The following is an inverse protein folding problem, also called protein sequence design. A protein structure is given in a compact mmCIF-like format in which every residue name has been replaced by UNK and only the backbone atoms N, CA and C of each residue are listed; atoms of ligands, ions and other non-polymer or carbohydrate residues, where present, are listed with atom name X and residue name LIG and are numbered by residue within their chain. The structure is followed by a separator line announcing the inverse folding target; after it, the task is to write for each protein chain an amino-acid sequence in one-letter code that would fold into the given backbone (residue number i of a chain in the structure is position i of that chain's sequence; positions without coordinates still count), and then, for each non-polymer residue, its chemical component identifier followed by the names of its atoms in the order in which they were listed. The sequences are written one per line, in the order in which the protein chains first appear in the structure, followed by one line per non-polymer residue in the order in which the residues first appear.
data_IF_128488892756
#
_entry.id   IF_128488892756
#
_cell.length_a   1.000
_cell.length_b   1.000
_cell.length_c   1.000
_cell.angle_alpha   90.00
_cell.angle_beta   90.00
_cell.angle_gamma   90.00
#
_symmetry.space_group_name_H-M   'P 1'
#
loop_
_entity.id
_entity.type
_entity.pdbx_description
1 polymer ?
#
# COMPACT_ATOMS: atom_id res chain seq x y z
N UNK A 1 -19.71 18.53 9.55
CA UNK A 1 -20.44 17.51 10.32
C UNK A 1 -19.98 16.07 10.91
N UNK A 2 -19.92 16.53 12.08
CA UNK A 2 -19.22 14.81 12.99
C UNK A 2 -20.66 14.17 12.77
N UNK A 3 -19.86 12.95 12.19
CA UNK A 3 -20.84 11.52 11.93
C UNK A 3 -21.02 11.57 13.66
N UNK A 4 -22.01 11.55 14.24
CA UNK A 4 -22.74 10.66 15.33
C UNK A 4 -22.05 9.46 15.67
N UNK A 5 -21.05 9.34 16.78
CA UNK A 5 -20.79 8.09 17.27
C UNK A 5 -21.64 6.77 17.44
N UNK A 6 -22.87 7.66 17.55
CA UNK A 6 -24.11 6.50 18.03
C UNK A 6 -24.72 5.85 17.33
N UNK A 7 -24.31 5.79 15.64
CA UNK A 7 -25.01 4.81 14.80
C UNK A 7 -23.91 3.74 14.52
N UNK A 8 -22.55 3.38 15.23
CA UNK A 8 -21.72 2.04 15.34
C UNK A 8 -22.27 1.24 16.42
N UNK A 9 -24.02 0.73 16.27
CA UNK A 9 -24.52 -0.67 16.82
C UNK A 9 -24.12 -1.92 16.07
N UNK A 10 -22.66 -1.51 15.78
CA UNK A 10 -21.95 -2.73 15.18
C UNK A 10 -20.40 -2.39 15.25
N UNK A 11 -20.29 -1.85 16.29
CA UNK A 11 -18.38 -1.57 16.85
C UNK A 11 -17.60 -2.93 16.94
N UNK A 12 -18.08 -3.99 16.72
CA UNK A 12 -17.50 -5.44 16.29
C UNK A 12 -17.06 -5.57 15.22
N UNK A 13 -18.00 -4.88 14.06
CA UNK A 13 -17.44 -5.40 12.93
C UNK A 13 -16.48 -4.59 12.27
N UNK A 14 -16.27 -3.31 12.92
CA UNK A 14 -15.22 -2.29 12.68
C UNK A 14 -13.91 -2.71 13.44
N UNK A 15 -13.85 -3.56 14.13
CA UNK A 15 -12.97 -3.92 15.11
C UNK A 15 -12.41 -5.22 14.32
N UNK A 16 -13.47 -6.01 14.16
CA UNK A 16 -12.89 -7.19 12.79
C UNK A 16 -12.20 -6.49 11.77
N UNK A 17 -12.90 -5.72 11.05
CA UNK A 17 -12.56 -4.82 9.99
C UNK A 17 -10.67 -4.30 10.10
N UNK A 18 -10.51 -4.00 11.38
CA UNK A 18 -9.20 -3.20 11.55
C UNK A 18 -8.09 -4.39 11.52
N UNK A 19 -8.61 -5.70 12.06
CA UNK A 19 -7.69 -6.81 12.09
C UNK A 19 -7.08 -7.76 10.62
N UNK A 20 -8.61 -7.44 10.12
CA UNK A 20 -8.60 -7.92 8.85
C UNK A 20 -7.43 -7.25 7.99
N UNK A 21 -7.50 -6.01 8.04
CA UNK A 21 -7.07 -4.74 7.38
C UNK A 21 -5.41 -4.59 7.33
N UNK A 22 -4.92 -4.87 8.91
CA UNK A 22 -3.61 -5.08 9.36
C UNK A 22 -3.04 -6.09 8.58
N UNK A 23 -3.55 -7.13 8.60
CA UNK A 23 -3.67 -8.20 7.84
C UNK A 23 -2.69 -8.21 6.57
N UNK A 24 -3.62 -7.83 6.29
CA UNK A 24 -3.63 -7.13 4.41
C UNK A 24 -2.78 -6.04 4.03
N UNK A 25 -2.08 -5.52 5.39
CA UNK A 25 -1.07 -4.24 4.62
C UNK A 25 -0.36 -4.38 3.42
N UNK A 26 -0.16 -3.42 2.44
CA UNK A 26 0.65 -3.43 1.03
C UNK A 26 0.24 -4.41 0.36
N UNK A 27 -1.24 -5.54 0.53
CA UNK A 27 -1.95 -6.04 -0.39
C UNK A 27 -3.20 -5.35 -0.84
N UNK A 28 -3.33 -5.86 -1.73
CA UNK A 28 -4.20 -5.18 -2.87
C UNK A 28 -5.87 -5.66 -1.92
N UNK A 29 -6.81 -4.31 -1.97
CA UNK A 29 -7.80 -4.59 -1.39
C UNK A 29 -9.01 -4.83 -2.35
N UNK A 30 -10.01 -6.16 -1.92
CA UNK A 30 -10.81 -6.80 -2.73
C UNK A 30 -12.47 -6.32 -1.37
N UNK A 31 -13.07 -5.41 -1.90
CA UNK A 31 -14.23 -5.03 -1.69
C UNK A 31 -15.48 -6.08 -1.20
N UNK A 32 -15.23 -6.58 -2.42
CA UNK A 32 -16.66 -7.60 -2.31
C UNK A 32 -16.60 -8.71 -1.17
N UNK A 33 -15.00 -9.27 -1.10
CA UNK A 33 -14.74 -10.51 -0.58
C UNK A 33 -14.57 -10.05 0.86
N UNK A 34 -13.84 -8.90 1.28
CA UNK A 34 -13.77 -8.58 2.48
C UNK A 34 -15.37 -8.02 3.09
N UNK A 35 -16.34 -7.53 2.13
CA UNK A 35 -17.55 -7.48 3.17
C UNK A 35 -18.18 -9.00 3.06
N UNK A 36 -18.47 -9.80 2.33
CA UNK A 36 -18.05 -11.04 2.92
C UNK A 36 -18.38 -11.62 3.81
N UNK A 37 -16.71 -11.51 3.94
CA UNK A 37 -16.11 -11.83 5.63
C UNK A 37 -16.55 -11.39 6.37
N UNK A 38 -17.06 -9.86 6.45
CA UNK A 38 -17.51 -9.41 7.92
C UNK A 38 -18.99 -9.26 7.77
N UNK A 39 -19.79 -10.26 6.78
CA UNK A 39 -20.93 -10.27 6.51
C UNK A 39 -21.86 -8.83 6.86
N UNK A 40 -21.26 -7.99 6.03
CA UNK A 40 -21.97 -6.32 5.72
C UNK A 40 -22.17 -6.21 3.97
N UNK A 41 -22.83 -5.31 4.06
CA UNK A 41 -23.36 -4.96 2.38
C UNK A 41 -22.17 -4.33 1.95
N UNK A 42 -21.37 -4.29 0.92
CA UNK A 42 -20.29 -3.55 0.00
C UNK A 42 -20.18 -2.31 0.51
N UNK A 43 -21.48 -1.58 -0.04
CA UNK A 43 -21.61 -0.11 0.42
C UNK A 43 -21.31 0.41 1.83
N UNK A 44 -21.73 -0.72 2.85
CA UNK A 44 -21.16 -0.38 3.76
C UNK A 44 -19.80 -0.75 4.63
N UNK A 45 -19.24 -1.58 3.86
CA UNK A 45 -18.27 -1.44 3.90
C UNK A 45 -16.84 -0.19 3.41
N UNK A 46 -17.60 0.14 2.58
CA UNK A 46 -17.25 1.34 1.69
C UNK A 46 -16.97 2.29 2.72
N UNK A 47 -18.33 2.47 3.11
CA UNK A 47 -18.42 4.11 4.31
C UNK A 47 -17.74 3.31 5.71
N UNK A 48 -16.87 2.52 6.33
CA UNK A 48 -15.99 2.00 6.54
C UNK A 48 -14.85 2.50 6.12
N UNK A 49 -14.39 1.94 5.46
CA UNK A 49 -13.34 2.32 4.44
C UNK A 49 -12.67 3.75 4.56
N UNK A 50 -13.76 4.54 4.20
CA UNK A 50 -13.79 6.24 3.97
C UNK A 50 -13.52 6.78 5.22
N UNK A 51 -14.49 6.37 6.34
CA UNK A 51 -14.48 6.71 7.43
C UNK A 51 -12.53 6.46 8.51
N UNK A 52 -12.32 5.30 8.22
CA UNK A 52 -11.04 4.86 8.21
C UNK A 52 -9.80 5.41 7.86
N UNK A 53 -9.85 6.18 6.46
CA UNK A 53 -9.31 6.56 5.60
C UNK A 53 -8.77 8.12 6.24
N UNK A 54 -10.40 8.43 6.11
CA UNK A 54 -10.17 10.23 6.68
C UNK A 54 -10.17 10.41 8.71
N UNK A 55 -10.13 9.39 9.06
CA UNK A 55 -9.38 9.46 10.31
C UNK A 55 -8.07 9.08 10.82
N UNK A 56 -7.44 8.97 9.30
CA UNK A 56 -5.79 8.74 8.98
C UNK A 56 -5.54 7.17 9.72
N UNK A 57 -6.09 6.36 9.89
CA UNK A 57 -6.21 4.87 10.05
C UNK A 57 -5.13 4.19 9.05
N UNK A 58 -5.62 4.21 7.99
CA UNK A 58 -4.82 3.65 6.77
C UNK A 58 -4.70 4.61 5.66
N UNK A 59 -4.15 4.01 4.66
CA UNK A 59 -4.51 5.13 3.29
C UNK A 59 -4.30 3.97 2.43
N UNK A 60 -5.43 4.55 1.01
CA UNK A 60 -5.38 3.61 -0.04
C UNK A 60 -4.61 3.93 -1.32
N UNK A 61 -4.04 3.23 -1.49
CA UNK A 61 -3.20 4.12 -3.09
C UNK A 61 -3.48 3.69 -4.09
N UNK A 62 -3.60 3.91 -5.58
CA UNK A 62 -3.95 3.84 -6.72
C UNK A 62 -2.76 3.41 -7.47
N UNK A 63 -3.38 2.34 -8.69
CA UNK A 63 -2.55 2.31 -9.50
C UNK A 63 -1.99 3.09 -10.57
N UNK A 64 -0.68 2.89 -10.84
CA UNK A 64 -0.46 4.15 -11.90
C UNK A 64 -0.75 4.11 -13.00
N UNK A 65 -1.53 5.02 -13.81
CA UNK A 65 -1.75 4.48 -15.12
C UNK A 65 -2.31 6.06 -15.63
N UNK A 66 -2.42 6.15 -16.87
CA UNK A 66 -2.73 7.21 -17.68
C UNK A 66 -4.19 7.17 -17.92
N UNK A 67 -5.06 6.08 -17.77
CA UNK A 67 -6.22 5.87 -18.09
C UNK A 67 -6.90 5.95 -16.70
N UNK A 68 -7.48 7.05 -16.61
CA UNK A 68 -8.72 7.92 -15.24
C UNK A 68 -9.53 6.22 -15.08
N UNK A 69 -9.95 5.79 -15.66
CA UNK A 69 -11.51 4.56 -15.25
C UNK A 69 -10.66 3.55 -14.85
N UNK A 70 -9.46 3.12 -15.23
CA UNK A 70 -8.93 1.61 -15.10
C UNK A 70 -8.21 2.83 -13.66
N UNK A 71 -7.67 3.73 -13.24
CA UNK A 71 -7.31 4.02 -11.76
C UNK A 71 -8.81 3.97 -10.91
N UNK A 72 -9.79 4.10 -11.30
CA UNK A 72 -10.96 4.63 -10.38
C UNK A 72 -11.45 3.06 -10.48
N UNK A 73 -11.47 2.11 -10.96
CA UNK A 73 -11.99 1.18 -11.13
C UNK A 73 -11.26 -0.45 -10.11
N UNK A 74 -10.00 -0.37 -10.74
CA UNK A 74 -9.11 -0.80 -10.02
C UNK A 74 -8.77 -1.42 -8.65
N UNK A 75 -8.46 -2.13 -7.91
CA UNK A 75 -8.47 -2.42 -6.44
C UNK A 75 -7.34 -1.31 -6.19
N UNK A 76 -7.27 -0.72 -5.34
CA UNK A 76 -5.98 -0.27 -4.46
C UNK A 76 -5.13 -1.25 -3.33
N UNK A 77 -3.88 -0.69 -2.99
CA UNK A 77 -3.21 -1.33 -1.85
C UNK A 77 -3.41 -0.37 -1.10
N UNK A 78 -3.56 -1.14 0.33
CA UNK A 78 -3.79 -0.37 1.54
C UNK A 78 -2.32 -0.64 2.46
N UNK A 79 -2.63 0.76 3.17
CA UNK A 79 -1.44 1.17 4.37
C UNK A 79 -2.07 1.54 5.66
N UNK A 80 -1.29 0.75 6.40
CA UNK A 80 -1.65 0.95 7.66
C UNK A 80 -0.94 1.97 8.68
N UNK A 81 -1.38 3.18 9.23
CA UNK A 81 -0.79 4.63 9.88
C UNK A 81 0.11 4.00 10.97
N UNK A 82 0.33 3.09 11.48
CA UNK A 82 1.41 2.32 11.91
C UNK A 82 1.92 1.09 12.17
N UNK A 83 3.38 0.74 11.60
CA UNK A 83 3.48 -0.38 11.83
C UNK A 83 3.58 -1.09 12.92
N UNK A 84 4.09 -0.66 13.84
CA UNK A 84 4.02 -1.01 15.14
C UNK A 84 2.83 -1.44 15.80
N UNK A 85 1.37 -0.82 15.02
CA UNK A 85 -0.17 -1.40 15.61
C UNK A 85 0.06 -3.11 14.92
N UNK A 86 0.61 -2.89 13.30
CA UNK A 86 0.45 -3.92 12.63
C UNK A 86 1.08 -5.21 13.02
N UNK A 87 2.05 -5.07 13.60
CA UNK A 87 3.20 -5.98 14.03
C UNK A 87 2.60 -6.54 15.41
N UNK A 88 1.97 -5.53 16.18
CA UNK A 88 1.03 -6.24 17.67
C UNK A 88 -0.08 -7.24 17.28
N UNK A 89 -1.03 -6.75 16.28
CA UNK A 89 -2.07 -7.60 15.62
C UNK A 89 -2.38 -8.15 14.87
N UNK A 90 -1.27 -8.29 14.13
CA UNK A 90 -1.35 -9.17 12.73
C UNK A 90 -0.18 -10.41 12.44
N UNK A 91 -0.17 -11.10 11.83
CA UNK A 91 1.09 -11.65 11.50
C UNK A 91 1.26 -11.41 10.00
N UNK A 92 1.55 -10.77 9.57
CA UNK A 92 1.85 -9.98 8.23
C UNK A 92 3.47 -10.93 7.85
N UNK A 93 3.81 -10.57 7.60
CA UNK A 93 5.63 -10.88 7.05
C UNK A 93 6.65 -9.43 7.35
N UNK A 94 7.73 -9.84 7.29
CA UNK A 94 8.50 -8.27 7.82
C UNK A 94 8.82 -7.80 6.78
N UNK A 95 8.48 -8.10 5.30
CA UNK A 95 8.62 -7.33 4.27
C UNK A 95 7.31 -6.36 4.06
N UNK A 96 6.65 -6.84 4.54
CA UNK A 96 4.89 -6.24 4.46
C UNK A 96 5.43 -5.40 5.32
N UNK A 97 5.82 -5.42 6.42
CA UNK A 97 5.59 -4.24 7.80
C UNK A 97 6.92 -3.43 7.28
N UNK A 98 8.12 -3.55 6.41
CA UNK A 98 8.91 -3.00 6.08
C UNK A 98 8.39 -1.67 4.93
N UNK A 99 7.51 -2.76 3.85
CA UNK A 99 6.75 -1.92 3.07
C UNK A 99 5.85 -0.90 3.40
N UNK A 100 5.17 -1.40 4.94
CA UNK A 100 4.32 -0.57 4.84
C UNK A 100 5.05 0.93 5.72
N UNK A 101 6.01 0.41 6.42
CA UNK A 101 7.19 1.76 7.00
C UNK A 101 7.63 2.55 5.93
N UNK A 102 8.06 1.75 4.70
CA UNK A 102 8.43 2.87 3.65
C UNK A 102 7.94 3.71 2.78
N UNK A 103 6.20 3.60 2.57
CA UNK A 103 5.15 4.25 2.20
C UNK A 103 4.91 5.28 3.12
N UNK A 104 4.64 4.88 4.52
CA UNK A 104 4.57 6.31 5.31
C UNK A 104 5.93 7.18 5.25
N UNK A 105 7.16 6.80 4.96
CA UNK A 105 8.08 8.19 5.00
C UNK A 105 8.01 8.73 3.13
N UNK A 106 7.08 7.80 2.47
CA UNK A 106 7.49 8.42 0.81
C UNK A 106 5.96 9.26 0.51
N UNK A 107 5.08 9.28 1.57
CA UNK A 107 3.43 9.91 1.53
C UNK A 107 3.40 10.94 1.77
N UNK A 108 4.86 11.25 2.68
CA UNK A 108 4.37 12.72 3.54
C UNK A 108 4.46 13.72 2.83
N UNK A 109 5.06 14.23 1.57
CA UNK A 109 4.71 15.33 0.42
C UNK A 109 4.32 14.76 -0.79
N UNK A 110 4.19 14.00 -1.13
CA UNK A 110 4.42 12.92 -2.20
C UNK A 110 2.71 12.35 -3.07
N UNK A 111 2.67 11.86 -3.99
CA UNK A 111 1.76 11.11 -4.46
C UNK A 111 2.20 9.90 -4.66
N UNK A 112 1.77 9.30 -4.26
CA UNK A 112 2.11 7.60 -3.93
C UNK A 112 1.45 6.87 -4.86
N UNK A 113 1.41 6.35 -5.83
CA UNK A 113 0.38 4.77 -6.18
C UNK A 113 1.76 3.41 -6.73
N UNK A 114 1.01 2.62 -7.02
CA UNK A 114 1.78 1.31 -7.21
C UNK A 114 1.77 1.37 -9.11
N UNK A 115 2.39 0.61 -9.32
CA UNK A 115 2.69 0.00 -11.18
C UNK A 115 2.31 -1.86 -11.01
N UNK A 116 1.23 -2.61 -11.56
CA UNK A 116 1.36 -3.88 -11.84
C UNK A 116 0.85 -4.03 -12.95
N UNK A 117 1.54 -5.23 -14.03
CA UNK A 117 1.24 -5.54 -15.26
C UNK A 117 0.19 -6.49 -14.81
N UNK A 118 -0.56 -7.47 -16.04
CA UNK A 118 -1.65 -8.38 -16.10
C UNK A 118 -0.80 -9.52 -15.64
N UNK A 119 0.83 -9.84 -16.03
CA UNK A 119 1.45 -10.63 -15.91
C UNK A 119 1.78 -11.23 -14.28
N UNK A 120 2.00 -9.63 -13.95
CA UNK A 120 1.85 -10.04 -12.27
C UNK A 120 3.12 -8.85 -11.80
N UNK A 121 4.21 -8.75 -12.53
CA UNK A 121 4.75 -7.61 -12.68
C UNK A 121 4.41 -6.55 -12.24
N UNK A 122 5.48 -5.77 -11.14
CA UNK A 122 4.55 -5.06 -10.07
C UNK A 122 5.86 -4.36 -9.78
N UNK A 123 5.18 -2.34 -8.87
CA UNK A 123 6.21 -1.96 -9.45
C UNK A 123 5.80 -1.16 -7.60
N UNK A 124 6.87 -1.35 -6.56
CA UNK A 124 5.93 -1.00 -5.45
C UNK A 124 5.19 0.46 -5.32
N UNK A 125 5.87 1.23 -5.80
CA UNK A 125 5.60 2.62 -5.54
C UNK A 125 6.03 3.08 -6.56
N UNK A 126 5.18 4.11 -7.43
CA UNK A 126 5.36 5.06 -8.35
C UNK A 126 5.13 6.70 -7.40
N UNK A 127 6.10 7.71 -7.68
CA UNK A 127 6.10 8.62 -7.26
C UNK A 127 6.02 9.97 -7.93
N UNK A 128 5.13 10.97 -7.36
CA UNK A 128 4.85 11.64 -8.39
C UNK A 128 4.71 11.33 -10.34
N UNK A 129 4.81 10.04 -10.47
CA UNK A 129 4.66 9.94 -11.99
C UNK A 129 5.98 9.84 -11.94
N UNK A 130 7.54 9.46 -12.04
CA UNK A 130 8.59 10.19 -12.11
C UNK A 130 9.48 8.91 -12.00
N UNK A 131 9.35 8.59 -10.38
CA UNK A 131 10.47 7.58 -9.86
C UNK A 131 9.77 6.25 -9.08
N UNK A 132 10.31 5.42 -9.16
CA UNK A 132 9.81 4.04 -9.15
C UNK A 132 10.57 3.86 -8.05
N UNK A 133 10.03 2.96 -6.79
CA UNK A 133 10.75 2.12 -5.66
C UNK A 133 10.14 1.10 -5.82
N UNK A 134 11.10 -0.06 -5.48
CA UNK A 134 10.96 -1.57 -5.03
C UNK A 134 11.58 -1.81 -3.93
N UNK A 135 11.07 -2.48 -2.70
CA UNK A 135 11.00 -2.45 -1.52
C UNK A 135 11.35 -3.76 -0.96
N UNK A 136 12.80 -4.10 -0.67
CA UNK A 136 13.40 -5.27 0.06
C UNK A 136 14.01 -5.30 1.15
N UNK A 137 13.84 -6.67 2.06
CA UNK A 137 14.74 -6.79 3.09
C UNK A 137 16.46 -6.73 2.66
N UNK A 138 16.31 -7.39 1.69
CA UNK A 138 17.99 -7.70 1.15
C UNK A 138 17.92 -7.20 -0.40
N UNK A 139 18.41 -6.60 -0.64
CA UNK A 139 18.35 -5.95 -2.47
C UNK A 139 19.42 -6.92 -2.86
N UNK A 140 18.93 -7.41 -3.91
CA UNK A 140 20.14 -7.99 -5.23
C UNK A 140 20.27 -7.15 -6.70
N UNK A 141 21.21 -7.70 -7.38
CA UNK A 141 21.26 -6.31 -8.35
C UNK A 141 20.23 -7.18 -9.69
N UNK A 142 19.97 -8.30 -9.52
CA UNK A 142 18.72 -8.87 -10.29
C UNK A 142 17.35 -7.91 -9.90
N UNK A 143 17.11 -7.87 -8.52
CA UNK A 143 16.20 -7.11 -8.33
C UNK A 143 16.07 -5.88 -9.07
N UNK A 144 16.90 -4.99 -8.93
CA UNK A 144 17.70 -3.42 -9.25
C UNK A 144 17.48 -3.76 -11.16
N UNK A 145 17.78 -4.32 -11.66
CA UNK A 145 17.50 -4.95 -12.79
C UNK A 145 15.99 -4.51 -13.32
N UNK A 146 15.24 -5.61 -12.89
CA UNK A 146 13.81 -5.89 -13.33
C UNK A 146 13.05 -4.70 -12.98
N UNK A 147 13.61 -4.18 -12.00
CA UNK A 147 12.74 -2.59 -11.47
C UNK A 147 13.09 -1.59 -12.17
N UNK A 148 14.56 -1.48 -12.81
CA UNK A 148 14.67 -0.02 -13.89
C UNK A 148 14.07 -0.86 -15.17
N UNK A 149 14.06 -2.50 -15.99
CA UNK A 149 13.40 -2.48 -16.63
C UNK A 149 12.01 -2.32 -16.68
N UNK A 150 11.40 -2.84 -15.96
CA UNK A 150 9.63 -2.67 -15.33
C UNK A 150 9.57 -0.91 -15.92
N UNK A 151 10.48 -0.08 -15.00
CA UNK A 151 10.38 1.55 -14.84
C UNK A 151 9.96 1.95 -16.21
N UNK A 152 11.15 1.63 -17.08
CA UNK A 152 11.47 2.07 -18.65
C UNK A 152 10.55 1.92 -18.99
N UNK A 153 9.51 0.72 -19.29
CA UNK A 153 8.49 0.49 -19.94
C UNK A 153 7.85 1.44 -19.36
N UNK A 154 7.52 1.66 -18.78
CA UNK A 154 6.08 2.90 -18.48
C UNK A 154 6.59 4.73 -18.53
N UNK A 155 7.86 4.82 -18.59
CA UNK A 155 8.38 5.78 -19.09
C UNK A 155 8.91 6.94 -18.17
N UNK A 156 9.53 5.82 -16.86
CA UNK A 156 9.95 6.09 -15.70
C UNK A 156 11.52 5.71 -15.66
N UNK A 157 12.32 6.82 -15.99
CA UNK A 157 13.84 6.75 -15.79
C UNK A 157 14.75 6.42 -14.77
N UNK A 158 13.91 7.20 -13.25
CA UNK A 158 14.60 6.97 -12.01
C UNK A 158 13.98 6.06 -11.68
N UNK A 159 14.94 5.25 -10.70
CA UNK A 159 14.47 4.07 -10.38
C UNK A 159 15.73 3.65 -8.95
N UNK A 160 15.21 2.92 -7.77
CA UNK A 160 15.45 3.04 -6.64
C UNK A 160 15.28 1.49 -6.19
N UNK A 161 16.04 1.14 -5.60
CA UNK A 161 15.60 -0.29 -4.57
C UNK A 161 15.65 0.63 -3.04
N UNK A 162 14.25 0.17 -2.12
CA UNK A 162 14.99 0.38 -0.57
C UNK A 162 14.77 -0.63 0.15
N UNK A 163 16.17 -0.77 0.23
CA UNK A 163 16.61 -1.94 1.26
C UNK A 163 16.52 -1.55 2.55
N UNK A 164 16.21 -2.62 3.54
CA UNK A 164 16.39 -2.85 4.94
C UNK A 164 17.67 -2.80 5.41
N UNK A 165 17.81 -4.34 4.68
CA UNK A 165 19.67 -4.71 5.26
C UNK A 165 20.77 -3.87 4.28
N UNK A 166 21.67 -3.45 5.02
CA UNK A 166 23.02 -3.02 4.38
C UNK A 166 23.37 -3.50 3.14
N UNK A 167 23.41 -3.17 2.07
CA UNK A 167 24.08 -4.15 0.54
C UNK A 167 24.96 -2.68 -0.48
N UNK A 168 26.27 -3.11 -0.41
CA UNK A 168 27.50 -2.55 -1.15
C UNK A 168 26.80 -2.18 -2.82
N UNK A 169 26.01 -1.56 -3.08
CA UNK A 169 25.12 -1.67 -4.41
C UNK A 169 24.86 0.06 -4.63
N UNK A 170 25.25 1.01 -5.54
CA UNK A 170 24.34 1.97 -6.41
C UNK A 170 22.91 1.89 -6.23
N UNK A 171 22.47 3.05 -6.16
CA UNK A 171 21.07 3.18 -6.36
C UNK A 171 20.02 2.63 -5.08
N UNK A 172 21.07 1.92 -4.20
CA UNK A 172 20.06 1.56 -3.01
C UNK A 172 19.76 2.59 -1.99
N UNK A 173 18.45 2.88 -1.78
CA UNK A 173 18.29 3.99 -0.42
C UNK A 173 17.94 3.12 1.11
N UNK A 174 17.67 3.50 2.10
CA UNK A 174 17.54 3.21 3.57
C UNK A 174 16.64 4.00 3.93
N UNK A 175 15.41 3.60 4.91
CA UNK A 175 14.25 4.10 4.86
C UNK A 175 14.80 5.16 5.83
N UNK A 176 15.71 6.13 6.53
CA UNK A 176 16.00 7.27 6.60
C UNK A 176 16.52 8.12 5.75
N UNK A 177 17.08 7.80 4.17
CA UNK A 177 17.18 8.18 2.99
C UNK A 177 16.08 9.00 2.63
N UNK A 178 14.83 8.59 2.74
CA UNK A 178 13.74 9.01 1.86
C UNK A 178 13.10 10.21 2.25
#
# INVERSE_FOLDING_TARGET
EVLQFSDFRKSHKIRDLLFLLMERTGAKFDAQKLASVLGVARQTLMEYMAFLEGTYFLKVIKPHTVNKDVEIRKSGKIYICDPGLVRQFSQVDEGALFENAVFWNLQRAEKVQYYQRKNGAEIDFVVNGDRAYEVKLHASREDFNKLQNLARNIGIETSSIVSREYVSMQDVLYLFNL
#
